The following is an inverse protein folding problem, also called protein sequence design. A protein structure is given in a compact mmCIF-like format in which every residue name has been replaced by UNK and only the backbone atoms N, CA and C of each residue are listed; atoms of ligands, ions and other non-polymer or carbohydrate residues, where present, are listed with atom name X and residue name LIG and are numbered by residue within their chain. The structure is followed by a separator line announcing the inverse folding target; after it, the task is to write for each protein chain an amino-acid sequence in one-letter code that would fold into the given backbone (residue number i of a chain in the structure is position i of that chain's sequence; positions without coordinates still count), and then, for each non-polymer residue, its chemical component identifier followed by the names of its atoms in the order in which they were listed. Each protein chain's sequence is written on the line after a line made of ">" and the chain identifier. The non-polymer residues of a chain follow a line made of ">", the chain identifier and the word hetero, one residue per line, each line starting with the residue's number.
data_IF_222062916795
#
_entry.id   IF_222062916795
#
_cell.length_a   1.000
_cell.length_b   1.000
_cell.length_c   1.000
_cell.angle_alpha   90.00
_cell.angle_beta   90.00
_cell.angle_gamma   90.00
#
_symmetry.space_group_name_H-M   'P 1'
#
loop_
_entity.id
_entity.type
_entity.pdbx_description
1 polymer ?
#
# COMPACT_ATOMS: atom_id res chain seq x y z
N UNK A 1 -14.44 6.92 -1.18
CA UNK A 1 -15.07 5.98 -0.61
C UNK A 1 -14.86 6.40 1.40
N UNK A 2 -16.11 6.54 1.90
CA UNK A 2 -16.09 7.47 2.89
C UNK A 2 -16.13 6.12 4.02
N UNK A 3 -15.93 6.28 5.44
CA UNK A 3 -14.96 5.33 6.06
C UNK A 3 -13.80 5.53 6.94
N UNK A 4 -13.71 4.17 8.22
CA UNK A 4 -12.47 5.19 8.98
C UNK A 4 -11.11 4.18 7.71
N UNK A 5 -9.90 5.15 8.12
CA UNK A 5 -8.68 4.13 7.28
C UNK A 5 -8.36 2.69 7.78
N UNK A 6 -7.76 1.73 6.93
CA UNK A 6 -7.89 0.46 7.01
C UNK A 6 -6.20 -0.10 6.57
N UNK A 7 -5.74 0.97 5.89
CA UNK A 7 -4.66 0.76 5.88
C UNK A 7 -3.34 1.24 7.19
N UNK A 8 -2.21 0.83 6.60
CA UNK A 8 -0.91 1.45 7.57
C UNK A 8 -0.65 2.95 6.84
N UNK A 9 -1.07 3.59 6.03
CA UNK A 9 -0.90 4.32 5.57
C UNK A 9 -0.20 5.64 6.41
N UNK A 10 0.76 6.20 6.44
CA UNK A 10 1.08 7.55 7.26
C UNK A 10 0.59 8.82 6.56
N UNK A 11 0.39 9.21 5.67
CA UNK A 11 0.52 10.57 5.03
C UNK A 11 1.69 10.46 4.33
N UNK A 12 2.75 9.88 3.95
CA UNK A 12 3.68 9.66 3.08
C UNK A 12 3.35 10.59 1.77
N UNK A 13 3.66 11.49 1.19
CA UNK A 13 3.18 12.21 0.02
C UNK A 13 4.26 11.83 -1.12
N UNK A 14 5.45 11.36 -0.68
CA UNK A 14 6.24 10.81 -2.13
C UNK A 14 5.93 9.54 -2.17
N UNK A 15 5.53 8.54 -1.17
CA UNK A 15 5.08 7.20 -1.38
C UNK A 15 3.40 7.24 -2.12
N UNK A 16 3.02 8.07 -1.78
CA UNK A 16 1.86 8.54 -2.68
C UNK A 16 1.61 8.50 -4.13
N UNK A 17 2.56 9.49 -4.69
CA UNK A 17 2.50 9.62 -5.52
C UNK A 17 3.36 8.52 -6.49
N UNK A 18 4.31 8.14 -5.72
CA UNK A 18 4.91 7.13 -6.30
C UNK A 18 4.06 5.71 -6.96
N UNK A 19 3.29 5.36 -5.92
CA UNK A 19 2.36 4.40 -6.01
C UNK A 19 1.09 4.79 -7.04
N UNK A 20 0.59 6.08 -7.07
CA UNK A 20 -0.07 6.61 -7.70
C UNK A 20 0.66 6.12 -9.37
N UNK A 21 1.77 7.07 -9.23
CA UNK A 21 2.24 6.40 -10.67
C UNK A 21 2.41 5.40 -11.36
N UNK A 22 2.53 4.31 -10.64
CA UNK A 22 2.62 3.16 -11.11
C UNK A 22 1.22 2.65 -11.34
N UNK A 23 -0.13 3.16 -10.64
CA UNK A 23 -1.57 2.62 -10.93
C UNK A 23 -1.63 3.24 -12.53
N UNK A 24 -0.93 4.50 -12.52
CA UNK A 24 -1.45 5.36 -13.70
C UNK A 24 -1.21 4.76 -14.74
N UNK A 25 0.51 3.78 -14.61
CA UNK A 25 0.81 2.97 -15.69
C UNK A 25 0.41 2.19 -15.82
N UNK A 26 -0.56 1.38 -15.19
CA UNK A 26 -1.04 0.11 -15.54
C UNK A 26 -2.26 0.32 -15.66
N UNK A 27 -2.94 1.10 -15.25
CA UNK A 27 -4.56 1.13 -15.84
C UNK A 27 -4.94 2.14 -15.99
N UNK A 28 -4.29 3.20 -15.98
CA UNK A 28 -4.78 5.05 -16.59
C UNK A 28 -5.15 5.74 -15.23
N UNK A 29 -5.13 7.44 -15.82
CA UNK A 29 -5.81 8.39 -15.05
C UNK A 29 -6.74 8.32 -14.34
N UNK A 30 -7.52 7.85 -14.85
CA UNK A 30 -8.89 7.69 -14.34
C UNK A 30 -9.08 6.77 -12.93
N UNK A 31 -7.97 5.81 -13.38
CA UNK A 31 -7.65 4.87 -11.70
C UNK A 31 -6.96 5.50 -10.54
N UNK A 32 -6.06 6.41 -10.75
CA UNK A 32 -5.57 7.60 -10.59
C UNK A 32 -6.83 8.43 -8.99
N UNK A 33 -7.77 8.58 -10.13
CA UNK A 33 -9.21 9.55 -9.29
C UNK A 33 -9.41 8.57 -8.47
N UNK A 34 -9.53 7.35 -8.36
CA UNK A 34 -10.35 6.08 -7.33
C UNK A 34 -9.22 5.43 -7.08
N UNK A 35 -7.83 6.02 -6.52
CA UNK A 35 -7.01 5.44 -5.69
C UNK A 35 -6.72 6.59 -4.55
N UNK A 36 -7.08 5.60 -3.35
CA UNK A 36 -7.11 5.75 -2.08
C UNK A 36 -5.99 5.03 -1.07
N UNK A 37 -5.31 5.53 -0.73
CA UNK A 37 -3.93 4.96 0.11
C UNK A 37 -4.75 4.27 1.49
N UNK A 38 -5.21 4.65 1.77
CA UNK A 38 -6.20 4.72 3.08
C UNK A 38 -7.24 2.82 3.40
N UNK A 39 -7.75 3.02 1.75
CA UNK A 39 -8.39 2.31 1.70
C UNK A 39 -8.56 1.03 0.85
N UNK A 40 -7.68 1.28 -0.61
CA UNK A 40 -7.85 0.66 -1.53
C UNK A 40 -6.51 0.13 -2.14
N UNK A 41 -5.49 0.51 -1.52
CA UNK A 41 -4.17 -0.20 -2.35
C UNK A 41 -3.51 -0.49 -0.32
N UNK A 42 -3.87 -1.97 -0.22
CA UNK A 42 -3.20 -2.10 0.93
C UNK A 42 -2.69 -3.54 0.34
N UNK A 43 -1.96 -4.11 2.07
CA UNK A 43 -0.75 -5.42 2.42
C UNK A 43 -1.51 -6.46 1.86
N UNK A 44 -0.71 -7.69 0.98
CA UNK A 44 -1.11 -8.91 1.19
C UNK A 44 -2.39 -9.47 2.50
N UNK A 45 -1.64 -9.41 3.71
CA UNK A 45 -2.04 -9.71 4.43
C UNK A 45 -3.52 -9.39 5.24
N UNK A 46 -3.73 -7.64 4.73
CA UNK A 46 -4.63 -7.02 5.17
C UNK A 46 -5.95 -7.32 3.59
N UNK A 47 -5.57 -7.37 2.45
CA UNK A 47 -6.58 -8.04 1.61
C UNK A 47 -7.47 -9.65 2.46
N UNK A 48 -6.50 -10.23 2.63
CA UNK A 48 -6.40 -11.68 3.01
C UNK A 48 -7.88 -11.65 4.11
N UNK A 49 -7.34 -10.52 5.20
CA UNK A 49 -8.48 -10.33 6.25
C UNK A 49 -9.46 -10.11 5.57
N UNK A 50 -9.18 -9.11 4.96
CA UNK A 50 -10.91 -8.67 4.36
C UNK A 50 -11.37 -9.66 3.48
N UNK A 51 -10.99 -11.06 3.24
CA UNK A 51 -11.86 -12.00 2.41
C UNK A 51 -11.78 -11.67 0.89
N UNK A 52 -10.28 -11.40 0.92
CA UNK A 52 -9.71 -11.27 -0.90
C UNK A 52 -8.34 -11.44 -0.75
N UNK A 53 -8.40 -11.83 -1.95
CA UNK A 53 -7.00 -11.82 -2.28
C UNK A 53 -6.18 -11.81 -3.52
N UNK A 54 -4.60 -10.92 -3.69
CA UNK A 54 -4.36 -11.12 -5.30
C UNK A 54 -4.46 -12.03 -6.24
N UNK A 55 -4.90 -11.93 -7.54
CA UNK A 55 -5.30 -12.74 -8.68
C UNK A 55 -3.49 -13.33 -8.65
N UNK A 56 -3.79 -14.21 -9.07
CA UNK A 56 -2.71 -15.61 -9.76
C UNK A 56 -1.73 -14.76 -10.75
N UNK A 57 -0.46 -14.16 -10.57
CA UNK A 57 0.49 -13.61 -11.48
C UNK A 57 0.17 -12.06 -11.17
N UNK A 58 -0.83 -12.03 -10.34
CA UNK A 58 -0.28 -10.32 -10.53
C UNK A 58 1.02 -10.02 -9.16
N UNK A 59 1.78 -8.71 -9.91
CA UNK A 59 2.73 -8.43 -9.10
C UNK A 59 2.25 -7.08 -8.24
N UNK A 60 3.17 -7.03 -6.91
CA UNK A 60 2.81 -6.18 -6.28
C UNK A 60 3.34 -4.98 -6.66
N UNK A 61 2.56 -3.75 -6.36
CA UNK A 61 3.07 -2.31 -5.86
C UNK A 61 4.25 -1.90 -5.27
N UNK A 62 5.54 -1.72 -5.48
CA UNK A 62 6.69 -1.65 -4.85
C UNK A 62 6.59 -0.24 -4.37
N UNK A 63 6.14 0.12 -2.50
CA UNK A 63 6.17 1.69 -2.13
C UNK A 63 7.84 1.13 -0.77
N UNK A 64 8.44 2.33 -0.81
CA UNK A 64 9.70 2.37 0.29
C UNK A 64 9.16 2.96 1.64
N UNK A 65 9.24 3.07 3.09
CA UNK A 65 9.29 3.33 3.91
C UNK A 65 10.40 3.54 4.99
N UNK A 66 10.85 4.67 5.72
CA UNK A 66 12.01 4.76 6.32
C UNK A 66 11.68 4.34 7.65
N UNK A 67 12.64 3.01 8.42
CA UNK A 67 12.06 2.90 9.01
C UNK A 67 12.98 4.04 10.49
N UNK A 68 12.65 4.31 11.31
CA UNK A 68 13.66 4.82 12.27
C UNK A 68 14.23 3.64 13.63
N UNK A 69 15.60 3.57 13.35
CA UNK A 69 16.10 2.72 14.54
C UNK A 69 16.33 3.71 15.68
N UNK A 70 15.86 3.51 16.83
CA UNK A 70 15.68 4.72 18.05
C UNK A 70 16.67 3.87 19.09
N UNK A 71 17.24 4.19 19.64
CA UNK A 71 18.21 3.83 20.83
C UNK A 71 17.39 3.54 22.51
N UNK A 72 17.72 3.03 23.15
CA UNK A 72 17.16 2.86 24.52
C UNK A 72 16.83 4.35 24.84
N UNK A 73 16.95 5.35 24.79
CA UNK A 73 16.56 6.63 25.12
C UNK A 73 15.72 7.13 24.36
N UNK A 74 15.13 6.71 22.85
CA UNK A 74 14.05 6.49 22.30
C UNK A 74 14.62 7.70 21.67
N UNK A 75 16.49 8.11 21.08
CA UNK A 75 16.68 9.12 20.07
C UNK A 75 17.00 8.52 19.15
N UNK A 76 16.49 8.39 17.99
CA UNK A 76 17.10 7.89 16.36
C UNK A 76 18.48 8.39 16.37
N UNK A 77 18.68 6.81 16.15
CA UNK A 77 20.40 6.50 15.62
C UNK A 77 20.55 5.85 14.27
N UNK A 78 19.53 5.86 13.49
CA UNK A 78 19.44 5.13 12.48
C UNK A 78 18.08 5.47 11.45
N UNK A 79 17.85 5.45 10.10
CA UNK A 79 17.21 5.11 9.17
C UNK A 79 17.55 4.11 8.20
N UNK A 80 16.49 3.11 8.24
CA UNK A 80 16.86 2.30 7.34
C UNK A 80 15.34 2.19 6.09
N UNK A 81 15.65 2.06 4.84
CA UNK A 81 14.66 1.65 3.92
C UNK A 81 14.06 0.20 3.80
N UNK A 82 12.60 0.61 3.91
CA UNK A 82 12.04 -1.56 4.00
C UNK A 82 11.17 -1.13 2.94
N UNK A 83 11.26 -1.54 2.07
CA UNK A 83 10.13 -2.24 1.07
C UNK A 83 8.68 -2.84 1.71
N UNK A 84 7.46 -1.88 1.19
CA UNK A 84 6.76 -2.84 1.50
C UNK A 84 5.72 -2.68 0.47
N UNK A 85 5.42 -3.83 0.17
CA UNK A 85 4.46 -4.39 -1.08
C UNK A 85 2.84 -4.32 -0.73
N UNK A 86 2.36 -3.43 -1.81
CA UNK A 86 0.51 -3.11 -1.93
C UNK A 86 0.30 -4.04 -3.28
N UNK A 87 -1.07 -4.24 -2.90
CA UNK A 87 -2.04 -4.27 -4.09
C UNK A 87 -3.26 -3.25 -4.19
N UNK A 88 -3.61 -3.18 -5.32
CA UNK A 88 -4.47 -1.70 -5.49
C UNK A 88 -5.88 -2.89 -5.74
N UNK A 89 -7.00 -2.19 -5.87
CA UNK A 89 -7.88 -3.04 -5.43
C UNK A 89 -8.36 -3.62 -6.92
N UNK A 90 -7.99 -3.69 -8.16
CA UNK A 90 -7.95 -3.84 -9.49
C UNK A 90 -7.30 -5.20 -9.07
N UNK A 91 -6.34 -5.81 -8.43
CA UNK A 91 -5.74 -6.53 -8.73
C UNK A 91 -5.84 -7.73 -7.74
N UNK A 92 -7.14 -7.45 -7.30
CA UNK A 92 -7.55 -8.77 -6.28
C UNK A 92 -9.17 -8.95 -6.44
N UNK A 93 -9.20 -10.36 -5.98
CA UNK A 93 -10.52 -10.97 -6.33
C UNK A 93 -10.66 -11.33 -5.07
N UNK A 94 -12.28 -11.92 -4.82
CA UNK A 94 -13.09 -12.41 -3.81
C UNK A 94 -12.27 -13.61 -3.39
N UNK A 95 -11.97 -13.77 -2.08
CA UNK A 95 -10.90 -15.68 -1.53
C UNK A 95 -12.69 -16.31 -1.87
N UNK A 96 -13.05 -17.20 -2.52
CA UNK A 96 -13.54 -17.89 -2.32
C UNK A 96 -13.38 -19.09 -1.34
N UNK A 97 -13.85 -18.70 -0.14
CA UNK A 97 -13.94 -20.21 0.78
C UNK A 97 -13.93 -21.38 0.96
#
# INVERSE_FOLDING_TARGET
>A
MAGPAISGFTGSTTNHAMVAAEIERRWSKAEVKRYDAERNCLTFSKWLSLGYAPRKGEKAIRSVTFVEQKDDKGKVIKKFPRSVFLFYVKQVEPKKV
#
